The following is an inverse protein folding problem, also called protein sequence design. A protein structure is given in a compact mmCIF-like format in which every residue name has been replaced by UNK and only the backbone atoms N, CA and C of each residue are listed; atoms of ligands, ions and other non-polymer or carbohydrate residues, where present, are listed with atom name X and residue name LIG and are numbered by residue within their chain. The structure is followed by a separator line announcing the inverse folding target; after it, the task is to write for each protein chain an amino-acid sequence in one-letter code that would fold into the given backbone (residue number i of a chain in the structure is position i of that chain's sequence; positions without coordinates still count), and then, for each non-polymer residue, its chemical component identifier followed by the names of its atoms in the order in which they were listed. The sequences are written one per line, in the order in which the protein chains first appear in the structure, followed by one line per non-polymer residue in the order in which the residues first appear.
data_IF_990926896110
#
_entry.id   IF_990926896110
#
_cell.length_a   1.000
_cell.length_b   1.000
_cell.length_c   1.000
_cell.angle_alpha   90.00
_cell.angle_beta   90.00
_cell.angle_gamma   90.00
#
_symmetry.space_group_name_H-M   'P 1'
#
loop_
_entity.id
_entity.type
_entity.pdbx_description
1 polymer ?
#
# COMPACT_ATOMS: atom_id res chain seq x y z
N UNK A 1 -10.66 24.40 -10.15
CA UNK A 1 -10.70 23.18 -9.33
C UNK A 1 -9.48 23.21 -8.76
N UNK A 2 -8.77 23.37 -7.63
CA UNK A 2 -8.02 22.78 -7.34
C UNK A 2 -7.71 21.14 -7.25
N UNK A 3 -6.68 20.84 -7.98
CA UNK A 3 -6.65 19.12 -8.05
C UNK A 3 -5.94 18.70 -6.95
N UNK A 4 -6.53 18.57 -6.34
CA UNK A 4 -5.69 17.87 -4.84
C UNK A 4 -5.12 16.90 -5.35
N UNK A 5 -3.81 16.83 -5.29
CA UNK A 5 -3.13 16.10 -6.11
C UNK A 5 -3.13 14.18 -4.20
N UNK A 6 -3.53 13.27 -4.78
CA UNK A 6 -3.50 12.44 -4.25
C UNK A 6 -2.15 12.03 -3.50
N UNK A 7 -1.88 12.02 -2.28
CA UNK A 7 -0.27 11.28 -2.11
C UNK A 7 0.47 9.95 -2.30
N UNK A 8 1.62 9.97 -2.48
CA UNK A 8 2.17 8.75 -2.85
C UNK A 8 3.04 8.41 -1.78
N UNK A 9 3.10 6.80 -1.07
CA UNK A 9 3.19 6.52 -0.04
C UNK A 9 4.24 5.25 0.05
N UNK A 10 5.72 5.38 0.58
CA UNK A 10 6.67 4.52 0.71
C UNK A 10 6.29 3.49 1.94
N UNK A 11 5.87 2.47 2.22
CA UNK A 11 6.11 1.72 3.29
C UNK A 11 7.37 0.48 3.00
N UNK A 12 7.96 0.37 4.11
CA UNK A 12 8.99 -0.45 4.21
C UNK A 12 8.02 -1.42 5.34
N UNK A 13 8.68 -2.70 4.20
CA UNK A 13 7.45 -3.74 5.06
C UNK A 13 8.56 -4.76 5.98
N UNK A 14 10.10 -5.14 5.95
CA UNK A 14 10.63 -5.31 6.95
C UNK A 14 10.43 -6.60 7.42
N UNK A 15 10.38 -6.94 8.93
CA UNK A 15 9.88 -8.38 9.35
C UNK A 15 8.72 -8.39 8.96
N UNK A 16 7.80 -9.71 8.63
CA UNK A 16 6.45 -9.51 8.53
C UNK A 16 5.51 -8.92 9.59
N UNK A 17 6.11 -9.56 11.66
CA UNK A 17 5.68 -8.81 12.34
C UNK A 17 5.48 -7.46 12.70
N UNK A 18 5.79 -6.58 11.58
CA UNK A 18 5.76 -5.47 11.19
C UNK A 18 4.31 -4.97 11.20
N UNK A 19 3.30 -6.08 10.03
CA UNK A 19 2.45 -6.05 10.17
C UNK A 19 1.51 -6.51 10.58
N UNK A 20 2.10 -7.46 11.41
CA UNK A 20 0.97 -8.57 12.45
C UNK A 20 0.41 -8.04 13.66
N UNK A 21 1.44 -7.53 13.83
CA UNK A 21 1.97 -7.54 16.00
C UNK A 21 0.98 -5.73 15.89
N UNK A 22 0.73 -5.49 17.08
CA UNK A 22 0.68 -4.19 17.89
C UNK A 22 1.79 -3.50 18.11
N UNK A 23 2.48 -2.49 17.27
CA UNK A 23 3.81 -2.07 16.93
C UNK A 23 3.36 -0.59 16.89
N UNK A 24 4.75 0.05 16.67
CA UNK A 24 4.93 1.46 16.64
C UNK A 24 4.86 1.81 14.93
N UNK A 25 5.11 0.56 13.98
CA UNK A 25 4.65 0.83 12.82
C UNK A 25 2.84 0.76 12.13
N UNK A 26 2.42 -0.41 12.62
CA UNK A 26 0.86 -0.72 12.77
C UNK A 26 0.43 0.47 13.23
N UNK A 27 0.45 0.96 14.52
CA UNK A 27 -0.02 2.19 15.13
C UNK A 27 0.17 3.46 14.17
N UNK A 28 1.53 3.72 13.71
CA UNK A 28 1.90 4.66 12.57
C UNK A 28 1.26 5.15 11.03
N UNK A 29 0.95 3.44 10.66
CA UNK A 29 0.31 3.62 9.47
C UNK A 29 -1.03 3.69 9.48
N UNK A 30 -1.80 3.04 11.17
CA UNK A 30 -3.50 3.91 11.31
C UNK A 30 -3.79 5.03 11.48
N UNK A 31 -2.62 5.89 12.19
CA UNK A 31 -2.79 7.38 12.11
C UNK A 31 -2.49 7.68 10.72
N UNK A 32 -1.77 7.11 10.19
CA UNK A 32 -1.73 7.64 8.08
C UNK A 32 -2.75 7.60 7.84
N UNK A 33 -3.79 6.61 8.16
CA UNK A 33 -4.60 6.27 6.87
C UNK A 33 -6.19 7.03 7.79
N UNK A 34 -5.90 7.41 9.00
CA UNK A 34 -7.25 8.43 8.98
C UNK A 34 -6.98 9.76 8.91
N UNK A 35 -5.04 10.20 8.54
CA UNK A 35 -5.15 11.64 8.37
C UNK A 35 -5.03 12.03 6.90
N UNK A 36 -5.43 10.48 5.98
CA UNK A 36 -5.29 10.74 4.53
C UNK A 36 -6.90 11.11 3.77
N UNK A 37 -6.39 12.06 2.72
CA UNK A 37 -8.41 11.79 2.13
C UNK A 37 -8.41 10.82 1.58
N UNK A 38 -9.78 10.02 1.55
CA UNK A 38 -9.80 8.79 1.02
C UNK A 38 -9.94 9.08 -0.37
N UNK A 39 -9.17 7.59 -0.93
CA UNK A 39 -8.86 7.43 -2.20
C UNK A 39 -10.19 6.94 -2.85
N UNK A 40 -10.37 6.97 -4.15
CA UNK A 40 -11.27 5.94 -5.08
C UNK A 40 -11.03 4.89 -5.35
N UNK A 41 -9.34 4.71 -5.56
CA UNK A 41 -8.89 3.14 -6.03
C UNK A 41 -7.42 3.42 -5.66
N UNK A 42 -6.70 2.84 -5.03
CA UNK A 42 -4.91 2.15 -4.91
C UNK A 42 -4.51 1.74 -5.85
N UNK A 43 -3.18 2.20 -6.35
CA UNK A 43 -2.36 1.55 -7.09
C UNK A 43 -1.53 0.90 -5.98
N UNK A 44 -0.90 -0.15 -5.84
CA UNK A 44 -0.17 -1.17 -5.04
C UNK A 44 1.37 -1.40 -5.74
N UNK A 45 2.00 -1.37 -5.80
CA UNK A 45 3.28 -1.47 -6.30
C UNK A 45 4.30 -2.12 -5.26
N UNK A 46 4.69 -3.78 -5.35
CA UNK A 46 5.22 -4.18 -4.34
C UNK A 46 6.68 -4.91 -4.59
N UNK A 47 7.66 -5.02 -3.84
CA UNK A 47 8.50 -5.74 -3.87
C UNK A 47 8.82 -7.14 -3.96
N UNK A 48 7.64 -7.86 -3.73
CA UNK A 48 7.64 -9.07 -4.37
C UNK A 48 7.08 -9.36 -5.73
N UNK A 49 6.46 -8.50 -6.22
CA UNK A 49 5.92 -8.73 -7.87
C UNK A 49 7.09 -7.80 -8.59
N UNK A 50 7.90 -9.33 -8.56
CA UNK A 50 8.99 -8.10 -9.77
C UNK A 50 9.06 -9.49 -11.14
N UNK A 51 9.27 -8.39 -12.43
CA UNK A 51 8.89 -9.51 -13.23
C UNK A 51 9.50 -8.45 -15.01
N UNK A 52 9.49 -9.58 -14.99
CA UNK A 52 10.26 -9.20 -17.01
C UNK A 52 8.70 -8.54 -17.36
N UNK A 53 9.23 -6.99 -17.55
CA UNK A 53 8.25 -6.30 -18.32
C UNK A 53 7.58 -5.70 -17.37
N UNK A 54 6.40 -4.91 -18.01
CA UNK A 54 5.47 -4.22 -16.88
C UNK A 54 4.48 -5.26 -16.83
N UNK A 55 3.76 -5.33 -16.29
CA UNK A 55 2.76 -6.02 -15.43
C UNK A 55 1.54 -5.29 -14.93
N UNK A 56 -0.07 -5.49 -15.42
CA UNK A 56 -1.19 -4.86 -14.58
C UNK A 56 -2.04 -6.11 -13.84
N UNK A 57 -2.71 -5.71 -12.91
CA UNK A 57 -3.74 -6.57 -12.24
C UNK A 57 -5.04 -5.88 -12.45
N UNK A 58 -6.20 -5.75 -12.40
CA UNK A 58 -7.76 -5.87 -11.92
C UNK A 58 -8.32 -6.87 -11.62
N UNK A 59 -7.99 -6.81 -10.24
CA UNK A 59 -8.92 -7.73 -9.10
C UNK A 59 -9.15 -7.23 -7.96
N UNK A 60 -10.41 -7.28 -7.79
CA UNK A 60 -11.26 -6.59 -6.34
C UNK A 60 -10.64 -7.83 -5.34
N UNK A 61 -10.11 -8.66 -5.07
CA UNK A 61 -9.49 -9.73 -4.22
C UNK A 61 -7.81 -9.56 -4.96
N UNK A 62 -7.19 -9.47 -5.36
CA UNK A 62 -5.10 -10.13 -5.53
C UNK A 62 -5.40 -10.91 -4.52
N UNK A 63 -4.97 -12.02 -5.78
CA UNK A 63 -4.01 -13.31 -5.62
C UNK A 63 -2.59 -13.28 -5.57
N UNK A 64 -2.21 -13.73 -4.04
CA UNK A 64 -0.56 -13.75 -3.95
C UNK A 64 -0.19 -13.99 -5.12
N UNK A 65 0.94 -13.84 -5.75
CA UNK A 65 1.69 -14.62 -6.74
C UNK A 65 2.39 -15.85 -6.05
N UNK A 66 2.89 -16.67 -6.90
CA UNK A 66 3.47 -17.56 -5.93
C UNK A 66 5.50 -17.00 -6.24
#
# INVERSE_FOLDING_TARGET
MSLTCMPALFLGHGSPMNVLDDNDYTRAWRRLGEALPRPQAIVVVSAHWYTCGTGVTAMERPQNSP
#
